data_IF_680599679479
#
_entry.id   IF_680599679479
#
_cell.length_a   1.000
_cell.length_b   1.000
_cell.length_c   1.000
_cell.angle_alpha   90.00
_cell.angle_beta   90.00
_cell.angle_gamma   90.00
#
_symmetry.space_group_name_H-M   'P 1'
#
loop_
_entity.id
_entity.type
_entity.pdbx_description
1 polymer ?
#
# COMPACT_ATOMS: atom_id res chain seq x y z
N UNK A 1 -7.80 5.71 17.10
CA UNK A 1 -8.21 6.32 15.89
C UNK A 1 -9.56 5.85 15.52
N UNK A 2 -9.49 4.83 14.20
CA UNK A 2 -10.67 5.01 13.90
C UNK A 2 -11.89 4.63 14.59
N UNK A 3 -12.47 3.99 15.42
CA UNK A 3 -13.06 3.83 16.05
C UNK A 3 -13.88 5.30 16.78
N UNK A 4 -13.01 5.93 16.89
CA UNK A 4 -13.81 6.79 17.45
C UNK A 4 -14.09 7.84 16.10
N UNK A 5 -13.60 8.35 14.85
CA UNK A 5 -13.99 9.77 13.82
C UNK A 5 -15.25 8.97 13.07
N UNK A 6 -14.96 7.34 13.37
CA UNK A 6 -16.09 6.36 12.24
C UNK A 6 -16.34 6.72 10.75
N UNK A 7 -15.06 6.42 10.34
CA UNK A 7 -14.79 6.90 8.43
C UNK A 7 -15.67 6.21 7.48
N UNK A 8 -15.85 6.17 6.35
CA UNK A 8 -16.58 5.60 5.52
C UNK A 8 -15.81 4.35 4.83
N UNK A 9 -14.15 4.97 5.14
CA UNK A 9 -13.32 3.92 4.44
C UNK A 9 -11.75 4.31 5.36
N UNK A 10 -10.99 3.78 4.74
CA UNK A 10 -9.51 3.95 5.75
C UNK A 10 -8.36 3.66 4.18
N UNK A 11 -7.45 4.26 4.12
CA UNK A 11 -6.53 4.07 3.22
C UNK A 11 -4.94 3.78 4.58
N UNK A 12 -4.36 3.25 4.58
CA UNK A 12 -3.22 3.04 5.39
C UNK A 12 -1.54 3.86 4.19
N UNK A 13 -1.24 4.66 4.93
CA UNK A 13 -0.05 4.71 4.21
C UNK A 13 1.41 4.25 4.70
N UNK A 14 1.87 3.08 4.33
CA UNK A 14 3.01 2.71 4.93
C UNK A 14 4.29 2.29 4.13
N UNK A 15 5.44 1.76 4.48
CA UNK A 15 6.41 0.97 3.97
C UNK A 15 6.20 -0.40 3.63
N UNK A 16 7.22 -1.03 2.68
CA UNK A 16 7.04 -2.28 3.07
C UNK A 16 8.43 -2.54 2.31
N UNK A 17 8.67 -4.07 2.69
CA UNK A 17 10.21 -4.45 2.44
C UNK A 17 10.48 -4.57 1.23
N UNK A 18 11.44 -3.92 0.83
CA UNK A 18 12.03 -3.96 -0.99
C UNK A 18 13.21 -5.16 -0.71
N UNK A 19 13.21 -6.01 -1.16
CA UNK A 19 14.39 -7.74 -1.08
C UNK A 19 15.00 -7.94 -2.54
N UNK A 20 14.94 -6.75 -3.50
CA UNK A 20 15.60 -6.96 -4.65
C UNK A 20 17.37 -6.90 -4.61
N UNK A 21 18.06 -7.87 -3.60
CA UNK A 21 18.89 -7.61 -3.20
C UNK A 21 19.68 -9.16 -3.67
N UNK A 22 21.14 -9.19 -3.77
CA UNK A 22 21.69 -10.41 -4.20
C UNK A 22 21.24 -12.01 -3.51
N UNK A 23 20.84 -13.13 -3.99
CA UNK A 23 20.38 -14.19 -2.93
C UNK A 23 19.12 -14.08 -3.21
N UNK A 24 17.95 -13.07 -3.36
CA UNK A 24 16.77 -13.51 -2.70
C UNK A 24 16.15 -13.93 -4.28
N UNK A 25 15.33 -14.63 -4.07
CA UNK A 25 14.38 -15.17 -5.75
C UNK A 25 13.26 -14.42 -5.45
N UNK A 26 13.26 -14.24 -6.86
CA UNK A 26 11.95 -13.20 -7.78
C UNK A 26 10.83 -13.43 -6.83
N UNK A 27 10.66 -13.96 -6.45
CA UNK A 27 8.96 -14.75 -5.67
C UNK A 27 8.97 -14.20 -4.58
N UNK A 28 10.21 -14.72 -3.71
CA UNK A 28 10.36 -14.04 -2.30
C UNK A 28 10.38 -12.67 -2.29
N UNK A 29 10.57 -11.92 -3.32
CA UNK A 29 10.92 -10.62 -3.14
C UNK A 29 9.36 -9.51 -3.12
N UNK A 30 8.99 -9.42 -1.95
CA UNK A 30 8.21 -8.94 -1.44
C UNK A 30 7.31 -7.17 -2.61
N UNK A 31 8.51 -6.38 -2.70
CA UNK A 31 8.51 -5.67 -3.69
C UNK A 31 9.95 -5.19 -4.52
N UNK A 32 9.84 -4.28 -5.09
CA UNK A 32 11.61 -4.39 -5.79
C UNK A 32 11.71 -2.03 -5.37
N UNK A 33 12.73 -1.92 -5.09
CA UNK A 33 13.12 -0.10 -5.16
C UNK A 33 12.76 0.17 -6.94
N UNK A 34 12.86 1.58 -7.19
CA UNK A 34 12.00 2.08 -8.58
C UNK A 34 11.80 1.45 -9.03
N UNK A 35 10.06 1.08 -8.53
CA UNK A 35 9.16 0.45 -9.12
C UNK A 35 7.82 0.95 -9.02
N UNK A 36 7.95 2.23 -8.21
CA UNK A 36 6.97 2.85 -7.53
C UNK A 36 6.32 1.82 -6.36
N UNK A 37 5.17 3.10 -6.12
CA UNK A 37 4.05 2.46 -4.77
C UNK A 37 3.77 1.04 -4.86
N UNK A 38 3.70 0.50 -3.97
CA UNK A 38 3.43 -1.04 -3.32
C UNK A 38 1.80 -1.01 -3.34
N UNK A 39 1.25 -1.71 -4.36
CA UNK A 39 -0.73 -1.87 -3.63
C UNK A 39 -0.30 -2.59 -3.44
N UNK A 40 -1.10 -3.22 -1.84
CA UNK A 40 -1.36 -4.27 -1.27
C UNK A 40 -2.88 -5.34 -1.69
N UNK A 41 -3.08 -6.24 -2.26
CA UNK A 41 -3.74 -7.05 -2.89
C UNK A 41 -4.58 -7.75 -1.64
N UNK A 42 -3.43 -8.26 -0.73
CA UNK A 42 -3.50 -8.81 0.49
C UNK A 42 -2.69 -9.29 2.01
N UNK A 43 -2.88 -9.33 2.92
CA UNK A 43 -1.68 -9.61 3.42
C UNK A 43 -2.50 -10.96 4.19
N UNK A 44 -1.99 -10.81 5.98
CA UNK A 44 -2.24 -11.43 6.81
C UNK A 44 -3.82 -11.26 8.09
N UNK A 45 -3.61 -10.05 7.55
CA UNK A 45 -4.38 -9.42 8.63
C UNK A 45 -5.78 -8.48 7.67
N UNK A 46 -5.62 -8.84 6.10
CA UNK A 46 -6.44 -7.81 5.37
C UNK A 46 -6.61 -8.99 3.95
N UNK A 47 -7.67 -8.79 3.62
CA UNK A 47 -8.01 -8.94 2.23
C UNK A 47 -8.49 -7.28 1.56
N UNK A 48 -7.65 -6.98 1.03
CA UNK A 48 -7.95 -5.12 0.86
C UNK A 48 -9.66 -5.24 -0.12
N UNK A 49 -10.41 -4.16 -0.06
CA UNK A 49 -11.59 -3.94 0.13
C UNK A 49 -11.22 -3.81 -1.94
N UNK A 50 -12.30 -4.22 -2.61
CA UNK A 50 -12.11 -4.43 -4.14
C UNK A 50 -12.41 -3.16 -4.66
N UNK A 51 -13.45 -1.96 -4.63
CA UNK A 51 -13.33 -1.13 -4.82
C UNK A 51 -12.13 0.06 -4.50
N UNK A 52 -11.66 -0.14 -3.96
CA UNK A 52 -10.38 0.46 -3.00
C UNK A 52 -8.96 0.17 -4.04
N UNK A 53 -9.01 -1.30 -3.94
CA UNK A 53 -7.84 -1.99 -4.94
C UNK A 53 -7.90 -1.31 -6.72
N UNK A 54 -9.49 -1.55 -6.92
CA UNK A 54 -9.40 -0.75 -8.15
C UNK A 54 -9.73 0.48 -8.68
N UNK A 55 -9.68 1.08 -8.08
CA UNK A 55 -9.74 2.57 -7.91
C UNK A 55 -7.92 2.86 -8.00
N UNK A 56 -7.54 2.59 -6.94
CA UNK A 56 -5.63 3.10 -6.85
C UNK A 56 -5.43 2.52 -8.36
N UNK A 57 -5.29 1.22 -9.07
CA UNK A 57 -5.05 0.82 -9.71
C UNK A 57 -5.33 1.57 -11.06
N UNK A 58 -6.72 2.25 -11.34
CA UNK A 58 -7.29 3.23 -12.22
C UNK A 58 -6.82 4.34 -12.24
N UNK A 59 -6.31 4.94 -11.11
CA UNK A 59 -5.82 6.04 -10.33
C UNK A 59 -4.49 6.48 -11.27
N UNK A 60 -3.47 4.92 -10.35
CA UNK A 60 -2.09 4.89 -11.23
C UNK A 60 -2.16 4.54 -12.67
N UNK A 61 -2.90 3.95 -13.65
CA UNK A 61 -2.61 3.80 -14.79
C UNK A 61 -3.16 5.11 -15.30
N UNK A 62 -4.53 5.83 -15.08
CA UNK A 62 -4.59 7.20 -15.27
C UNK A 62 -3.77 8.65 -15.43
N UNK A 63 -3.18 8.17 -14.92
CA UNK A 63 -1.66 9.04 -13.85
C UNK A 63 -0.33 8.75 -15.05
N UNK A 64 -0.24 7.65 -15.29
CA UNK A 64 0.88 6.82 -15.79
C UNK A 64 1.85 6.66 -14.80
N UNK A 65 1.26 6.47 -13.42
CA UNK A 65 2.18 5.99 -12.40
C UNK A 65 2.86 4.75 -12.55
N UNK A 66 3.81 4.65 -12.63
CA UNK A 66 4.41 2.68 -12.56
C UNK A 66 4.31 2.35 -10.79
N UNK A 67 3.40 1.45 -10.79
CA UNK A 67 3.12 0.81 -9.35
C UNK A 67 3.53 -0.87 -9.36
N UNK A 68 3.68 -1.66 -8.65
CA UNK A 68 3.71 -2.82 -8.22
C UNK A 68 2.71 -3.30 -7.18
N UNK A 69 2.62 -4.75 -7.24
CA UNK A 69 2.07 -5.23 -6.22
C UNK A 69 2.74 -5.88 -5.30
N UNK A 70 2.21 -5.60 -4.01
CA UNK A 70 3.11 -6.24 -2.84
C UNK A 70 2.79 -7.79 -2.67
N UNK A 71 3.70 -8.41 -2.77
CA UNK A 71 3.88 -9.85 -3.04
C UNK A 71 4.66 -10.21 -1.56
N UNK A 72 4.97 -11.86 -0.60
CA UNK A 72 4.02 -12.61 -0.91
C UNK A 72 3.17 -12.07 -0.07
N UNK A 73 1.69 -13.19 0.75
CA UNK A 73 1.14 -12.69 1.61
C UNK A 73 1.39 -12.68 2.82
N UNK A 74 2.56 -11.94 3.43
CA UNK A 74 3.05 -12.24 4.55
C UNK A 74 3.16 -10.97 5.18
N UNK A 75 3.56 -10.56 6.85
CA UNK A 75 3.17 -9.16 7.32
C UNK A 75 1.71 -9.29 7.47
N UNK A 76 1.43 -7.97 7.99
CA UNK A 76 0.28 -7.32 8.51
C UNK A 76 0.59 -5.63 8.65
N UNK A 77 -0.51 -5.27 8.07
CA UNK A 77 -0.84 -4.06 8.07
C UNK A 77 -1.69 -3.12 9.29
N UNK A 78 -1.75 -2.00 9.42
CA UNK A 78 -2.58 -1.16 10.33
C UNK A 78 -3.38 -1.20 9.53
N UNK A 79 -4.02 -1.40 8.14
CA UNK A 79 -5.38 -1.41 7.71
C UNK A 79 -5.87 -2.88 8.18
N UNK A 80 -5.57 -4.05 8.47
CA UNK A 80 -5.97 -4.99 9.25
C UNK A 80 -6.75 -4.56 10.41
N UNK A 81 -6.09 -4.41 10.94
CA UNK A 81 -6.80 -3.45 12.36
C UNK A 81 -8.20 -2.41 12.00
N UNK A 82 -7.58 -1.58 11.47
CA UNK A 82 -8.76 -0.83 11.09
C UNK A 82 -9.96 -1.49 10.62
N UNK A 83 -9.86 -2.38 9.37
CA UNK A 83 -11.17 -3.31 8.95
C UNK A 83 -11.93 -3.89 10.15
N UNK A 84 -11.01 -4.06 10.95
CA UNK A 84 -12.09 -4.97 12.34
C UNK A 84 -12.73 -3.85 13.07
N UNK A 85 -12.67 -2.36 12.74
CA UNK A 85 -13.39 -1.64 13.68
C UNK A 85 -14.86 -1.43 13.00
N UNK A 86 -15.83 -1.73 14.59
CA UNK A 86 -17.15 -1.34 14.33
C UNK A 86 -17.79 -2.72 13.32
N UNK A 87 -18.56 -1.73 12.44
CA UNK A 87 -19.45 -2.46 11.36
C UNK A 87 -18.49 -3.53 10.18
N UNK A 88 -16.64 -3.37 10.69
CA UNK A 88 -16.10 -3.49 9.29
C UNK A 88 -15.64 -1.84 8.72
N UNK A 89 -14.63 -1.57 8.36
CA UNK A 89 -14.15 -0.30 8.10
C UNK A 89 -13.62 -0.80 6.24
N UNK A 90 -14.38 -0.49 5.19
CA UNK A 90 -13.32 -0.77 4.09
C UNK A 90 -12.18 0.02 3.44
N UNK A 91 -10.95 -1.17 3.70
CA UNK A 91 -9.89 -0.40 3.68
C UNK A 91 -8.79 -1.01 2.80
N UNK A 92 -7.69 -0.16 2.50
CA UNK A 92 -7.02 -0.33 1.67
C UNK A 92 -5.40 -0.22 2.18
N UNK A 93 -4.35 -0.23 1.07
CA UNK A 93 -2.82 -0.05 1.45
C UNK A 93 -2.18 0.47 0.42
N UNK A 94 -1.23 1.84 0.29
CA UNK A 94 -0.08 1.75 -0.85
C UNK A 94 0.83 2.04 0.48
N UNK A 95 1.92 1.17 -0.35
CA UNK A 95 3.21 1.22 0.90
C UNK A 95 4.58 1.98 -0.43
N UNK A 96 5.44 2.52 0.76
CA UNK A 96 6.49 3.16 -0.31
C UNK A 96 7.74 1.92 -0.56
N UNK A 97 8.48 0.86 -1.30
CA UNK A 97 9.33 0.30 -1.09
C UNK A 97 10.78 0.39 -0.40
N UNK A 98 10.73 0.18 0.47
CA UNK A 98 12.41 0.58 1.26
C UNK A 98 13.18 -1.15 1.92
N UNK A 99 14.29 -0.55 1.78
CA UNK A 99 15.16 -1.71 2.58
C UNK A 99 15.06 -1.63 3.55
N UNK A 100 16.22 -2.80 4.78
CA UNK A 100 15.78 -2.93 6.44
C UNK A 100 15.07 -1.75 6.57
N UNK A 101 13.54 -2.16 6.19
CA UNK A 101 12.86 -1.74 7.58
C UNK A 101 12.72 -2.52 8.45
N UNK A 102 13.07 -1.37 9.80
CA UNK A 102 13.05 -2.22 10.97
C UNK A 102 14.87 -2.58 11.86
N UNK A 103 15.61 -2.22 10.67
CA UNK A 103 16.79 -1.76 10.85
C UNK A 103 16.94 0.25 11.74
N UNK A 104 18.21 -0.02 12.15
CA UNK A 104 18.63 1.70 12.61
C UNK A 104 18.40 2.36 10.99
N UNK A 105 18.96 1.71 10.11
CA UNK A 105 19.10 2.45 9.35
C UNK A 105 18.41 1.47 7.73
N UNK A 106 17.45 3.09 7.42
CA UNK A 106 16.40 2.09 5.76
C UNK A 106 17.09 2.84 4.52
N UNK A 107 16.61 2.04 3.67
CA UNK A 107 17.06 3.21 2.60
C UNK A 107 15.78 2.53 1.44
N UNK A 108 15.48 3.68 0.67
CA UNK A 108 14.37 3.94 -0.47
C UNK A 108 14.92 4.49 -1.76
N UNK A 109 14.11 4.41 -2.47
CA UNK A 109 14.45 5.45 -4.00
C UNK A 109 13.61 6.66 -3.36
N UNK A 110 13.89 7.75 -4.10
CA UNK A 110 13.06 9.10 -3.74
C UNK A 110 12.02 9.64 -4.71
N UNK A 111 12.16 8.76 -5.63
CA UNK A 111 10.89 8.64 -6.76
C UNK A 111 10.07 7.93 -6.35
N UNK A 112 10.15 6.62 -5.73
CA UNK A 112 8.87 6.01 -5.12
C UNK A 112 8.46 6.93 -4.34
N UNK A 113 9.12 7.70 -3.43
CA UNK A 113 8.57 8.26 -2.49
C UNK A 113 7.18 9.31 -3.36
N UNK A 114 7.72 10.12 -4.03
CA UNK A 114 6.85 10.76 -5.25
C UNK A 114 5.72 10.27 -5.71
N UNK A 115 6.09 9.16 -6.49
CA UNK A 115 5.38 8.40 -7.15
C UNK A 115 3.88 8.02 -6.08
N UNK A 116 4.20 7.64 -4.84
CA UNK A 116 3.72 7.17 -4.11
C UNK A 116 2.74 8.47 -3.53
N UNK A 117 3.19 9.49 -3.32
CA UNK A 117 2.58 10.96 -2.71
C UNK A 117 1.49 11.26 -4.28
N UNK A 118 1.62 11.58 -5.41
CA UNK A 118 0.97 11.11 -6.25
C UNK A 118 -0.29 10.33 -6.42
N UNK A 119 0.08 9.53 -6.53
CA UNK A 119 -1.07 8.10 -6.07
C UNK A 119 -1.97 8.56 -5.01
N UNK A 120 -1.53 8.70 -4.09
CA UNK A 120 -1.95 9.31 -2.58
C UNK A 120 -3.10 9.81 -2.68
N UNK A 121 -2.71 11.45 -3.40
CA UNK A 121 -3.09 12.01 -3.99
C UNK A 121 -4.21 12.56 -4.36
N UNK A 122 -4.14 11.61 -5.50
CA UNK A 122 -5.21 10.97 -6.50
C UNK A 122 -6.29 10.82 -5.77
N UNK A 123 -5.84 9.59 -4.97
CA UNK A 123 -6.76 8.67 -4.57
C UNK A 123 -7.73 9.98 -3.42
N UNK A 124 -6.84 10.28 -2.37
CA UNK A 124 -7.58 11.22 -1.14
C UNK A 124 -8.50 12.15 -2.46
N UNK A 125 -7.77 12.96 -3.45
CA UNK A 125 -9.13 13.68 -4.49
C UNK A 125 -10.62 13.01 -4.63
N UNK A 126 -10.39 12.00 -4.82
CA UNK A 126 -11.40 11.09 -5.59
C UNK A 126 -11.99 9.62 -4.74
N UNK A 127 -11.77 9.65 -3.92
CA UNK A 127 -12.50 8.92 -2.51
C UNK A 127 -13.91 8.50 -2.76
N UNK A 128 -14.13 9.68 -2.99
CA UNK A 128 -15.77 10.43 -3.06
C UNK A 128 -16.79 9.23 -3.96
N UNK A 129 -15.87 9.20 -4.97
CA UNK A 129 -16.43 8.24 -6.86
C UNK A 129 -16.99 7.02 -6.05
N UNK A 130 -16.30 6.55 -5.00
CA UNK A 130 -16.28 4.70 -4.59
C UNK A 130 -17.03 4.75 -3.15
N UNK A 131 -17.42 5.68 -2.87
CA UNK A 131 -18.22 5.43 -1.92
C UNK A 131 -19.56 4.70 -1.74
#
# INVERSE_FOLDING_TARGET
AAYQVRPAMALAIENTTAADTPGVAPQDCPTMLGKGPAITVADRSLIVNQKILEHLQHLAKKKNIPYQFKKPLSGGTDAGRIALVREGIPSGVVSVPCRYIHSPISLLELKDIERTCDLVEAFARTFHEIL
#
